data_IF_085552201442
#
_entry.id   IF_085552201442
#
_cell.length_a   1.000
_cell.length_b   1.000
_cell.length_c   1.000
_cell.angle_alpha   90.00
_cell.angle_beta   90.00
_cell.angle_gamma   90.00
#
_symmetry.space_group_name_H-M   'P 1'
#
loop_
_entity.id
_entity.type
_entity.pdbx_description
1 polymer ?
#
# COMPACT_ATOMS: atom_id res chain seq x y z
N UNK A 1 82.56 32.05 -25.69
CA UNK A 1 81.43 30.92 -26.58
C UNK A 1 80.90 31.16 -25.64
N UNK A 2 79.67 31.56 -25.35
CA UNK A 2 79.22 31.18 -23.66
C UNK A 2 77.86 29.84 -24.68
N UNK A 3 77.98 28.76 -23.89
CA UNK A 3 76.49 28.49 -24.34
C UNK A 3 75.69 27.79 -23.23
N UNK A 4 74.21 28.46 -23.66
CA UNK A 4 72.74 28.82 -22.18
C UNK A 4 72.42 27.53 -22.82
N UNK A 5 72.59 26.72 -21.35
CA UNK A 5 71.25 25.07 -21.30
C UNK A 5 69.80 25.86 -21.26
N UNK A 6 68.98 25.23 -21.97
CA UNK A 6 67.57 25.61 -21.59
C UNK A 6 67.25 23.83 -20.97
N UNK A 7 66.74 24.44 -19.63
CA UNK A 7 66.12 23.59 -19.06
C UNK A 7 64.47 23.21 -19.27
N UNK A 8 64.03 22.28 -20.00
CA UNK A 8 62.70 22.32 -20.35
C UNK A 8 62.21 21.83 -19.38
N UNK A 9 60.75 22.31 -18.18
CA UNK A 9 60.11 22.07 -16.96
C UNK A 9 59.02 21.31 -17.72
N UNK A 10 59.02 20.00 -17.16
CA UNK A 10 57.89 19.06 -18.13
C UNK A 10 56.69 19.22 -16.58
N UNK A 11 55.78 19.83 -16.91
CA UNK A 11 54.83 19.66 -16.06
C UNK A 11 53.44 18.77 -16.20
N UNK A 12 53.68 17.97 -15.23
CA UNK A 12 52.52 16.74 -15.60
C UNK A 12 51.45 17.12 -14.76
N UNK A 13 50.20 17.31 -15.74
CA UNK A 13 48.92 17.57 -15.18
C UNK A 13 48.00 16.45 -15.00
N UNK A 14 47.76 16.46 -13.92
CA UNK A 14 46.81 15.05 -12.95
C UNK A 14 45.40 14.91 -13.70
N UNK A 15 45.19 15.02 -14.51
CA UNK A 15 43.77 14.59 -15.01
C UNK A 15 43.03 13.76 -13.88
N UNK A 16 42.26 14.28 -12.80
CA UNK A 16 41.55 13.68 -11.77
C UNK A 16 40.09 13.17 -12.67
N UNK A 17 40.34 11.66 -13.13
CA UNK A 17 38.62 11.47 -13.81
C UNK A 17 37.24 11.13 -12.72
N UNK A 18 36.69 12.19 -13.00
CA UNK A 18 35.67 12.34 -12.12
C UNK A 18 34.63 11.44 -12.73
N UNK A 19 35.10 9.98 -12.47
CA UNK A 19 34.02 8.92 -12.53
C UNK A 19 32.09 9.67 -11.99
N UNK A 20 32.13 9.94 -12.42
CA UNK A 20 30.04 9.89 -12.69
C UNK A 20 29.71 8.77 -12.34
N UNK A 21 29.16 8.76 -11.08
CA UNK A 21 28.62 7.21 -10.28
C UNK A 21 27.49 7.38 -11.46
N UNK A 22 27.13 6.57 -12.04
CA UNK A 22 25.71 6.19 -12.60
C UNK A 22 25.09 5.95 -11.98
N UNK A 23 23.71 6.98 -11.86
CA UNK A 23 22.67 6.80 -10.90
C UNK A 23 22.31 5.26 -10.83
N UNK A 24 21.92 4.35 -9.83
CA UNK A 24 21.67 2.94 -9.95
C UNK A 24 19.75 3.67 -10.52
N UNK A 25 19.03 3.11 -11.23
CA UNK A 25 17.83 3.21 -11.58
C UNK A 25 16.89 1.94 -10.28
N UNK A 26 16.47 2.59 -9.76
CA UNK A 26 15.79 1.15 -8.39
C UNK A 26 14.39 1.04 -9.39
N UNK A 27 13.91 -0.18 -9.61
CA UNK A 27 12.27 -0.60 -10.50
C UNK A 27 11.89 -0.87 -9.55
N UNK A 28 10.46 -0.65 -9.16
CA UNK A 28 9.61 -1.74 -8.24
C UNK A 28 8.37 -1.92 -8.85
N UNK A 29 7.82 -2.86 -8.09
CA UNK A 29 6.38 -3.23 -9.31
C UNK A 29 5.55 -3.60 -7.76
N UNK A 30 3.93 -3.48 -7.75
CA UNK A 30 3.29 -4.18 -7.25
C UNK A 30 2.20 -3.29 -6.71
N UNK A 31 1.30 -3.29 -5.71
CA UNK A 31 0.29 -2.51 -4.77
C UNK A 31 -0.18 -0.96 -5.70
N UNK A 32 -1.35 -0.97 -5.37
CA UNK A 32 -2.29 0.60 -5.87
C UNK A 32 -2.13 1.25 -4.97
N UNK A 33 -2.27 0.74 -3.42
CA UNK A 33 -2.46 1.08 -2.32
C UNK A 33 -1.37 2.18 -1.92
N UNK A 34 -0.30 1.97 -1.79
CA UNK A 34 0.83 3.08 -1.55
C UNK A 34 1.36 4.02 -3.13
N UNK A 35 1.03 4.02 -3.75
CA UNK A 35 1.23 4.84 -5.31
C UNK A 35 1.30 5.95 -4.79
N UNK A 36 0.31 6.65 -4.36
CA UNK A 36 0.11 8.45 -4.59
C UNK A 36 1.24 8.56 -3.31
N UNK A 37 1.74 7.54 -2.14
CA UNK A 37 3.11 8.00 -1.13
C UNK A 37 4.08 7.82 -1.72
N UNK A 38 4.54 6.42 -2.76
CA UNK A 38 5.65 6.47 -3.46
C UNK A 38 5.70 6.88 -4.43
N UNK A 39 4.97 7.45 -4.79
CA UNK A 39 5.14 8.77 -6.19
C UNK A 39 5.72 10.00 -5.64
N UNK A 40 4.82 10.33 -4.22
CA UNK A 40 5.36 11.45 -3.97
C UNK A 40 7.11 11.42 -3.16
N UNK A 41 7.33 10.25 -2.61
CA UNK A 41 8.59 9.79 -1.80
C UNK A 41 9.56 9.83 -3.14
N UNK A 42 9.40 9.18 -3.91
CA UNK A 42 10.20 9.17 -5.29
C UNK A 42 10.56 10.48 -5.63
N UNK A 43 9.68 11.42 -6.21
CA UNK A 43 10.21 12.63 -6.62
C UNK A 43 10.64 13.36 -5.53
N UNK A 44 10.61 13.79 -4.29
CA UNK A 44 11.75 14.18 -3.29
C UNK A 44 13.19 13.43 -3.09
N UNK A 45 12.80 12.08 -3.09
CA UNK A 45 13.97 11.50 -3.37
C UNK A 45 15.13 11.97 -4.73
N UNK A 46 14.21 11.52 -5.37
CA UNK A 46 15.19 11.68 -6.84
C UNK A 46 15.92 13.63 -6.51
N UNK A 47 14.53 14.70 -6.38
CA UNK A 47 15.24 16.21 -5.62
C UNK A 47 16.89 16.18 -4.76
N UNK A 48 16.52 14.91 -4.20
CA UNK A 48 17.50 15.19 -2.82
C UNK A 48 18.96 14.66 -3.24
N UNK A 49 18.81 13.23 -4.17
CA UNK A 49 19.74 12.76 -3.83
C UNK A 49 20.90 12.23 -6.00
N UNK A 50 19.18 12.76 -6.83
CA UNK A 50 19.60 12.57 -7.85
C UNK A 50 19.25 10.98 -8.63
N UNK A 51 19.22 10.25 -7.83
CA UNK A 51 18.91 8.99 -8.10
C UNK A 51 17.17 8.51 -8.08
N UNK A 52 16.65 7.78 -8.88
CA UNK A 52 15.55 7.50 -9.48
C UNK A 52 15.01 6.57 -9.16
N UNK A 53 13.17 6.62 -8.81
CA UNK A 53 12.34 5.29 -8.90
C UNK A 53 11.49 4.92 -10.06
N UNK A 54 11.58 3.92 -10.68
CA UNK A 54 10.65 3.67 -11.64
C UNK A 54 9.24 2.82 -10.74
N UNK A 55 8.21 3.11 -10.46
CA UNK A 55 7.12 2.48 -9.44
C UNK A 55 6.03 1.79 -10.55
N UNK A 56 5.98 0.49 -10.66
CA UNK A 56 4.67 0.29 -11.34
C UNK A 56 3.58 -0.18 -10.47
N UNK A 57 2.85 0.82 -10.63
CA UNK A 57 1.61 0.08 -10.08
C UNK A 57 0.48 -0.80 -10.72
N UNK A 58 0.76 -1.48 -10.44
CA UNK A 58 0.14 -2.87 -11.43
C UNK A 58 -0.87 -4.06 -10.43
N UNK A 59 -0.90 -3.32 -9.18
CA UNK A 59 -1.53 -4.30 -8.06
C UNK A 59 -0.57 -5.71 -7.18
N UNK A 60 -0.81 -6.13 -5.94
CA UNK A 60 0.11 -6.62 -5.38
C UNK A 60 0.30 -7.96 -6.08
N UNK A 61 -0.76 -9.01 -6.63
CA UNK A 61 -0.27 -9.68 -7.08
C UNK A 61 1.05 -9.73 -8.58
N UNK A 62 0.34 -8.41 -9.21
CA UNK A 62 1.47 -8.30 -9.96
C UNK A 62 3.06 -8.15 -9.59
N UNK A 63 2.73 -7.13 -8.29
CA UNK A 63 4.54 -7.15 -7.93
C UNK A 63 5.16 -8.56 -7.28
N UNK A 64 3.99 -9.04 -6.60
CA UNK A 64 4.65 -10.62 -6.13
C UNK A 64 5.41 -11.40 -7.70
N UNK A 65 4.56 -11.65 -8.55
CA UNK A 65 4.89 -12.19 -9.95
C UNK A 65 6.24 -11.49 -10.42
N UNK A 66 6.22 -10.46 -9.91
CA UNK A 66 7.49 -9.58 -10.65
C UNK A 66 8.50 -9.44 -9.50
N UNK A 67 8.72 -9.67 -8.16
CA UNK A 67 9.82 -10.02 -7.60
C UNK A 67 10.22 -11.45 -7.79
N UNK A 68 9.13 -12.08 -7.62
CA UNK A 68 9.46 -13.77 -8.03
C UNK A 68 10.37 -14.07 -8.98
N UNK A 69 9.86 -13.52 -10.22
CA UNK A 69 10.89 -13.45 -11.27
C UNK A 69 12.11 -13.20 -11.47
N UNK A 70 12.55 -12.07 -10.44
CA UNK A 70 13.64 -11.03 -10.47
C UNK A 70 13.35 -9.81 -11.60
N UNK A 71 12.48 -9.39 -12.28
CA UNK A 71 11.95 -8.84 -13.31
C UNK A 71 12.44 -7.24 -12.39
N UNK A 72 12.24 -6.93 -10.99
CA UNK A 72 12.24 -5.41 -10.58
C UNK A 72 13.27 -6.13 -9.02
N UNK A 73 13.54 -4.76 -8.50
CA UNK A 73 14.39 -4.70 -7.10
C UNK A 73 13.69 -5.03 -6.41
N UNK A 74 12.76 -4.43 -6.32
CA UNK A 74 11.90 -4.53 -5.20
C UNK A 74 10.32 -5.04 -5.75
N UNK A 75 9.53 -6.06 -5.02
CA UNK A 75 8.10 -5.94 -5.18
C UNK A 75 7.53 -5.12 -3.93
N UNK A 76 5.77 -4.58 -4.10
CA UNK A 76 5.17 -4.28 -2.99
C UNK A 76 3.53 -5.06 -3.21
N UNK A 77 3.65 -4.91 -1.83
CA UNK A 77 2.12 -6.03 -1.58
C UNK A 77 1.68 -5.59 -0.20
N UNK A 78 -0.11 -5.61 -0.16
CA UNK A 78 -0.75 -5.23 0.95
C UNK A 78 -1.56 -6.47 1.70
N UNK A 79 -1.22 -7.68 0.88
CA UNK A 79 -1.27 -8.79 1.18
C UNK A 79 -0.09 -9.31 1.55
N UNK A 80 -0.08 -9.58 2.91
CA UNK A 80 1.50 -10.17 3.31
C UNK A 80 1.81 -12.00 2.92
N UNK A 81 3.12 -11.63 2.59
CA UNK A 81 3.56 -13.15 2.00
C UNK A 81 4.07 -14.09 3.34
N UNK A 82 3.33 -15.30 3.73
CA UNK A 82 3.89 -16.26 4.78
C UNK A 82 4.98 -16.52 5.16
N UNK A 83 5.64 -17.08 5.87
CA UNK A 83 7.00 -17.90 6.18
C UNK A 83 7.56 -18.75 4.91
N UNK A 84 6.55 -19.62 4.83
CA UNK A 84 7.25 -20.61 3.61
C UNK A 84 7.27 -19.79 2.67
N UNK A 85 6.42 -18.85 2.05
CA UNK A 85 5.96 -18.50 0.83
C UNK A 85 7.72 -17.54 0.69
N UNK A 86 7.95 -16.62 1.45
CA UNK A 86 9.23 -15.66 1.57
C UNK A 86 10.01 -16.63 1.43
N UNK A 87 10.53 -18.30 2.61
CA UNK A 87 12.08 -18.73 2.19
C UNK A 87 11.32 -19.50 1.13
N UNK A 88 10.17 -20.15 0.34
CA UNK A 88 10.48 -20.53 -0.50
C UNK A 88 11.20 -20.01 -2.28
N UNK A 89 10.62 -18.39 -1.84
CA UNK A 89 10.97 -17.69 -3.14
C UNK A 89 12.74 -17.00 -2.42
N UNK A 90 13.20 -17.13 -1.41
CA UNK A 90 14.34 -16.57 -0.82
C UNK A 90 13.61 -14.91 -0.93
N UNK A 91 12.71 -14.63 -0.71
CA UNK A 91 12.67 -13.10 -0.18
C UNK A 91 12.73 -12.92 1.44
N UNK A 92 12.42 -11.57 1.75
CA UNK A 92 12.19 -10.87 3.04
C UNK A 92 10.78 -10.01 2.82
N UNK A 93 10.41 -9.82 3.62
CA UNK A 93 9.59 -8.70 3.61
C UNK A 93 9.75 -7.33 4.38
N UNK A 94 9.39 -6.56 4.32
CA UNK A 94 9.12 -5.14 5.59
C UNK A 94 7.79 -4.61 5.55
N UNK A 95 6.89 -3.58 6.50
CA UNK A 95 5.99 -3.03 6.39
C UNK A 95 6.93 -1.64 5.85
N UNK A 96 6.13 -0.89 5.10
CA UNK A 96 6.48 0.85 4.96
C UNK A 96 5.81 1.48 4.99
N UNK A 97 4.50 1.27 5.15
CA UNK A 97 3.31 2.70 5.25
C UNK A 97 2.02 1.83 5.74
N UNK A 98 1.42 2.39 6.26
CA UNK A 98 -0.23 2.42 6.83
C UNK A 98 -1.05 3.05 6.46
N UNK A 99 -2.74 1.96 5.62
CA UNK A 99 -3.66 3.38 5.34
C UNK A 99 -5.19 3.24 5.65
N UNK A 100 -5.81 3.55 5.35
CA UNK A 100 -7.60 3.11 5.36
C UNK A 100 -7.84 2.50 3.94
N UNK A 101 -8.71 1.30 3.78
CA UNK A 101 -9.73 1.19 2.95
C UNK A 101 -11.19 1.77 3.15
N UNK A 102 -11.48 2.19 2.48
CA UNK A 102 -12.74 2.87 2.12
C UNK A 102 -13.67 2.81 1.34
N UNK A 103 -14.93 1.86 1.81
CA UNK A 103 -16.28 2.21 0.84
C UNK A 103 -16.36 3.47 0.28
N UNK A 104 -16.81 3.44 -0.77
CA UNK A 104 -16.54 4.85 -1.65
C UNK A 104 -18.23 4.68 -2.38
N UNK A 105 -18.81 5.64 -2.69
CA UNK A 105 -20.42 5.60 -3.16
C UNK A 105 -20.54 6.92 -4.22
N UNK A 106 -21.10 6.37 -5.24
CA UNK A 106 -21.79 7.51 -5.82
C UNK A 106 -23.66 7.90 -6.10
N UNK A 107 -24.26 8.31 -5.00
CA UNK A 107 -25.31 8.84 -4.41
C UNK A 107 -25.65 9.79 -4.49
N UNK A 108 -26.59 10.79 -5.67
CA UNK A 108 -26.53 12.10 -5.50
C UNK A 108 -27.40 12.61 -4.44
N UNK A 109 -27.20 13.57 -3.61
CA UNK A 109 -27.46 14.26 -2.43
C UNK A 109 -26.77 13.22 -1.21
N UNK A 110 -25.80 12.59 -1.43
CA UNK A 110 -25.12 12.10 -0.09
C UNK A 110 -24.02 12.94 -0.11
N UNK A 111 -23.50 13.23 0.82
CA UNK A 111 -22.06 13.83 1.01
C UNK A 111 -21.21 12.99 2.01
N UNK A 112 -19.78 12.79 1.44
CA UNK A 112 -18.81 12.82 2.36
C UNK A 112 -18.81 12.02 3.79
N UNK A 113 -18.48 11.32 4.40
CA UNK A 113 -19.13 10.74 6.10
C UNK A 113 -20.52 11.02 6.08
N UNK A 114 -21.40 10.77 5.45
CA UNK A 114 -23.07 10.82 6.36
C UNK A 114 -23.65 9.82 6.07
N UNK A 115 -22.82 8.43 4.72
CA UNK A 115 -23.94 7.03 5.14
C UNK A 115 -22.98 6.05 5.72
N UNK A 116 -23.57 5.58 6.94
CA UNK A 116 -22.89 4.79 7.66
C UNK A 116 -23.30 2.95 7.05
N UNK A 117 -21.77 2.38 7.27
CA UNK A 117 -22.08 0.87 7.16
C UNK A 117 -21.73 0.32 7.94
N UNK A 118 -22.29 -1.05 8.44
CA UNK A 118 -21.92 -2.15 9.01
C UNK A 118 -21.26 -3.06 8.12
N UNK A 119 -20.29 -3.85 8.95
CA UNK A 119 -19.87 -5.33 7.71
C UNK A 119 -20.58 -6.04 7.16
N UNK A 120 -21.56 -7.01 8.30
CA UNK A 120 -22.76 -7.64 7.78
C UNK A 120 -23.30 -7.01 6.81
N UNK A 121 -24.44 -5.40 6.53
CA UNK A 121 -24.59 -4.78 5.40
C UNK A 121 -23.54 -4.75 4.09
N UNK A 122 -22.49 -4.42 4.61
CA UNK A 122 -21.11 -4.40 2.91
C UNK A 122 -21.32 -5.52 2.40
N UNK A 123 -21.33 -6.76 3.31
CA UNK A 123 -20.99 -7.94 2.72
C UNK A 123 -22.16 -8.57 1.97
N UNK A 124 -23.85 -8.01 2.35
CA UNK A 124 -24.86 -8.53 1.83
C UNK A 124 -24.95 -7.47 -0.23
N UNK A 125 -24.39 -6.06 0.11
CA UNK A 125 -24.42 -5.59 -0.60
C UNK A 125 -23.43 -5.95 -1.68
N UNK A 126 -21.73 -7.11 -1.33
CA UNK A 126 -21.05 -7.46 -2.13
C UNK A 126 -21.02 -8.99 -2.77
N UNK A 127 -22.46 -9.61 -2.07
CA UNK A 127 -22.66 -10.88 -2.44
C UNK A 127 -24.33 -10.48 -3.21
N UNK A 128 -24.42 -9.39 -3.36
CA UNK A 128 -25.93 -9.00 -4.23
C UNK A 128 -26.82 -9.26 -3.90
N UNK A 129 -27.54 -9.55 -2.08
CA UNK A 129 -28.58 -9.87 -1.54
C UNK A 129 -29.06 -8.57 -0.98
N UNK A 130 -28.49 -7.26 -1.02
CA UNK A 130 -28.57 -6.35 -1.33
C UNK A 130 -28.90 -5.74 -2.52
N UNK A 131 -29.63 -4.81 -3.13
CA UNK A 131 -29.49 -4.58 -4.44
C UNK A 131 -29.85 -3.34 -4.77
N UNK A 132 -30.94 -2.48 -3.89
CA UNK A 132 -31.42 -1.05 -3.92
C UNK A 132 -30.62 -0.25 -2.53
N UNK A 133 -30.33 1.06 -2.50
CA UNK A 133 -29.85 1.51 -1.83
C UNK A 133 -31.22 1.86 -0.73
N UNK A 134 -32.30 1.92 -0.83
CA UNK A 134 -33.45 1.77 0.41
C UNK A 134 -33.87 0.84 0.52
N UNK A 135 -33.08 -0.33 0.85
CA UNK A 135 -33.01 -1.19 1.46
C UNK A 135 -32.58 -1.05 2.70
N UNK A 136 -34.07 -1.70 3.60
CA UNK A 136 -33.98 -1.37 5.14
C UNK A 136 -32.93 -1.83 6.16
N UNK A 137 -31.97 -2.71 5.64
CA UNK A 137 -31.07 -2.90 6.36
C UNK A 137 -30.03 -1.52 6.26
N UNK A 138 -29.77 -1.31 5.33
CA UNK A 138 -29.31 0.66 5.06
C UNK A 138 -30.02 1.50 5.86
N UNK A 139 -30.93 1.82 5.95
CA UNK A 139 -32.03 2.87 6.07
C UNK A 139 -31.82 2.97 7.57
N UNK A 140 -32.23 1.56 8.11
CA UNK A 140 -32.21 1.64 9.49
C UNK A 140 -30.77 2.04 9.97
N UNK A 141 -29.73 1.85 9.80
CA UNK A 141 -28.28 2.76 9.77
C UNK A 141 -28.31 4.30 9.53
N UNK A 142 -29.09 4.78 8.87
CA UNK A 142 -28.93 6.12 8.12
C UNK A 142 -30.54 7.16 8.24
N UNK A 143 -31.17 6.45 9.11
CA UNK A 143 -32.23 7.53 9.08
C UNK A 143 -32.57 8.73 8.87
N UNK A 144 -31.67 9.89 8.89
CA UNK A 144 -31.27 10.98 8.60
C UNK A 144 -30.88 11.31 7.07
N UNK A 145 -30.62 10.52 6.18
CA UNK A 145 -30.01 10.30 5.17
C UNK A 145 -31.18 9.82 4.11
N UNK A 146 -31.75 10.61 3.19
CA UNK A 146 -32.58 10.25 2.42
C UNK A 146 -32.17 9.40 1.03
N UNK A 147 -31.93 8.42 1.15
CA UNK A 147 -31.98 7.17 -0.15
C UNK A 147 -32.78 6.80 -0.94
N UNK A 148 -31.77 7.32 -1.86
CA UNK A 148 -33.24 7.27 -3.69
C UNK A 148 -33.60 5.52 -3.44
N UNK A 149 -34.56 5.00 -3.65
CA UNK A 149 -35.18 3.54 -5.02
C UNK A 149 -33.85 3.50 -6.08
N UNK A 150 -32.78 3.48 -5.79
CA UNK A 150 -32.19 3.09 -6.94
C UNK A 150 -31.35 1.55 -6.48
N UNK A 151 -31.24 1.21 -7.88
CA UNK A 151 -30.43 -0.20 -7.81
C UNK A 151 -28.65 0.12 -7.58
N UNK A 152 -27.96 -0.57 -6.67
CA UNK A 152 -26.46 -0.53 -6.34
C UNK A 152 -26.11 -1.23 -7.11
N UNK A 153 -24.87 -0.78 -7.99
CA UNK A 153 -23.92 -1.06 -8.81
C UNK A 153 -22.50 -1.18 -7.99
N UNK A 154 -22.24 -2.47 -7.98
CA UNK A 154 -21.23 -2.99 -7.43
C UNK A 154 -19.71 -2.77 -8.20
N UNK A 155 -19.01 -2.30 -7.87
CA UNK A 155 -17.45 -2.05 -8.44
C UNK A 155 -16.62 -2.60 -7.44
N UNK A 156 -15.73 -3.69 -8.82
CA UNK A 156 -14.75 -4.56 -7.49
C UNK A 156 -13.20 -4.31 -8.09
N UNK A 157 -12.08 -5.51 -7.60
CA UNK A 157 -11.11 -5.25 -8.52
C UNK A 157 -10.95 -6.35 -9.25
N UNK A 158 -10.30 -6.32 -10.75
CA UNK A 158 -10.40 -7.10 -11.58
C UNK A 158 -9.02 -7.41 -11.26
N UNK A 159 -8.27 -7.19 -10.85
CA UNK A 159 -6.47 -7.59 -10.71
C UNK A 159 -6.27 -8.21 -9.65
N UNK A 160 -5.14 -8.84 -9.65
CA UNK A 160 -4.37 -9.13 -7.93
C UNK A 160 -4.32 -8.24 -6.91
N UNK A 161 -4.83 -8.00 -6.27
CA UNK A 161 -5.49 -6.53 -4.94
C UNK A 161 -5.03 -7.07 -3.40
N UNK A 162 -3.75 -6.49 -2.85
CA UNK A 162 -4.02 -6.37 -1.53
C UNK A 162 -5.04 -5.48 -0.93
N UNK A 163 -5.34 -4.36 -1.51
CA UNK A 163 -6.66 -3.91 -1.40
C UNK A 163 -8.11 -4.46 -1.27
N UNK A 164 -8.21 -5.75 -2.03
CA UNK A 164 -9.28 -6.23 -2.28
C UNK A 164 -8.61 -7.78 -1.29
N UNK A 165 -7.65 -7.90 -0.79
CA UNK A 165 -7.62 -9.38 0.57
C UNK A 165 -7.79 -8.52 1.66
N UNK A 166 -7.49 -7.29 1.92
CA UNK A 166 -8.05 -7.02 3.41
C UNK A 166 -9.21 -6.18 3.34
N UNK A 167 -9.89 -6.25 1.96
CA UNK A 167 -11.54 -6.00 2.53
C UNK A 167 -11.94 -7.29 2.61
N UNK A 168 -11.49 -8.19 1.50
CA UNK A 168 -12.56 -9.65 1.97
C UNK A 168 -12.25 -10.50 3.24
N UNK A 169 -10.95 -9.82 3.79
CA UNK A 169 -10.62 -10.21 5.00
C UNK A 169 -11.81 -10.01 6.03
N UNK A 170 -11.76 -8.21 5.64
CA UNK A 170 -12.62 -7.78 6.87
C UNK A 170 -14.07 -8.39 6.60
N UNK A 171 -14.18 -8.47 5.22
CA UNK A 171 -16.04 -8.97 4.94
C UNK A 171 -16.06 -10.67 5.52
N UNK A 172 -14.97 -11.35 5.65
CA UNK A 172 -14.71 -12.82 6.14
C UNK A 172 -14.95 -12.45 7.38
N UNK A 173 -14.33 -11.65 8.33
CA UNK A 173 -14.20 -11.66 9.96
C UNK A 173 -15.96 -10.80 10.50
N UNK A 174 -16.98 -10.34 9.67
CA UNK A 174 -17.84 -9.74 9.57
C UNK A 174 -19.12 -10.59 9.83
N UNK A 175 -19.24 -11.03 8.76
CA UNK A 175 -19.98 -11.95 7.57
C UNK A 175 -19.65 -13.42 7.44
N UNK A 176 -20.29 -14.37 8.28
CA UNK A 176 -19.96 -16.44 8.09
C UNK A 176 -20.45 -16.46 6.73
N UNK A 177 -21.20 -16.14 6.41
CA UNK A 177 -21.99 -16.27 4.93
C UNK A 177 -20.84 -15.60 4.26
N UNK A 178 -20.17 -14.95 4.16
CA UNK A 178 -19.29 -14.11 2.89
C UNK A 178 -17.86 -15.03 3.05
N UNK A 179 -17.64 -15.21 4.28
CA UNK A 179 -16.32 -16.36 4.46
C UNK A 179 -16.65 -17.56 3.97
N UNK A 180 -17.94 -18.18 4.26
CA UNK A 180 -18.23 -19.62 3.47
C UNK A 180 -18.08 -19.62 2.24
N UNK A 181 -18.52 -18.59 1.48
CA UNK A 181 -18.96 -18.85 0.06
C UNK A 181 -18.08 -18.12 -0.91
N UNK A 182 -17.36 -16.81 -0.15
CA UNK A 182 -16.25 -16.17 -1.23
C UNK A 182 -15.17 -16.32 -0.78
N UNK A 183 -15.04 -16.19 0.68
CA UNK A 183 -13.54 -16.15 1.37
C UNK A 183 -12.85 -14.60 1.59
N UNK A 184 -11.55 -14.86 1.42
CA UNK A 184 -10.94 -13.75 1.78
C UNK A 184 -9.68 -13.94 1.10
N UNK A 185 -9.19 -13.26 0.29
CA UNK A 185 -7.60 -13.71 -0.89
C UNK A 185 -7.49 -11.70 -1.70
N UNK A 186 -6.43 -12.18 -2.48
CA UNK A 186 -6.16 -11.03 -2.94
C UNK A 186 -6.75 -11.12 -4.27
N UNK A 187 -7.84 -12.20 -4.88
CA UNK A 187 -8.47 -12.33 -6.21
C UNK A 187 -9.35 -13.46 -5.60
N UNK A 188 -10.82 -12.96 -5.63
CA UNK A 188 -11.83 -13.92 -5.14
C UNK A 188 -12.97 -14.13 -6.60
N UNK A 189 -13.71 -15.05 -6.53
CA UNK A 189 -15.01 -15.24 -7.56
C UNK A 189 -15.91 -14.38 -6.82
N UNK A 190 -16.24 -13.01 -7.45
CA UNK A 190 -17.04 -11.91 -6.98
C UNK A 190 -18.44 -12.67 -7.67
N UNK A 191 -19.31 -12.48 -6.53
CA UNK A 191 -21.07 -12.98 -6.68
C UNK A 191 -21.53 -12.18 -7.86
N UNK A 192 -21.37 -10.48 -7.75
CA UNK A 192 -21.72 -9.50 -8.31
C UNK A 192 -20.60 -8.00 -8.66
N UNK A 193 -20.82 -7.70 -9.76
CA UNK A 193 -20.53 -6.12 -9.85
C UNK A 193 -19.62 -5.98 -11.48
N UNK A 194 -19.45 -5.36 -11.51
CA UNK A 194 -17.73 -4.84 -12.44
C UNK A 194 -16.52 -4.46 -12.00
N UNK A 195 -15.57 -5.43 -12.82
CA UNK A 195 -14.12 -5.26 -12.41
C UNK A 195 -13.07 -4.05 -13.02
N UNK A 196 -12.81 -3.75 -12.22
CA UNK A 196 -12.24 -2.55 -12.62
C UNK A 196 -10.94 -2.07 -11.66
N UNK A 197 -9.45 -2.29 -12.41
CA UNK A 197 -7.96 -2.52 -12.46
C UNK A 197 -7.52 -1.48 -11.66
N UNK A 198 -7.13 -1.86 -10.45
CA UNK A 198 -6.14 -0.79 -9.95
C UNK A 198 -7.30 0.09 -8.94
N UNK A 199 -6.46 0.62 -7.70
CA UNK A 199 -7.23 2.04 -7.11
C UNK A 199 -8.20 2.31 -8.15
N UNK A 200 -6.96 3.05 -8.89
CA UNK A 200 -7.52 4.23 -9.98
C UNK A 200 -8.92 3.76 -10.91
N UNK A 201 -8.57 2.75 -11.07
CA UNK A 201 -10.10 1.98 -12.26
C UNK A 201 -11.41 1.78 -11.20
N UNK A 202 -11.35 1.30 -9.87
CA UNK A 202 -12.37 1.52 -9.03
C UNK A 202 -12.50 2.86 -8.47
N UNK A 203 -11.92 3.56 -8.56
CA UNK A 203 -12.20 5.51 -8.13
C UNK A 203 -13.19 5.83 -9.70
N UNK A 204 -12.15 5.56 -10.26
CA UNK A 204 -12.94 5.90 -11.95
C UNK A 204 -14.35 5.52 -12.14
N UNK A 205 -14.26 4.50 -12.14
CA UNK A 205 -15.80 3.61 -12.20
C UNK A 205 -16.74 3.94 -11.22
N UNK A 206 -16.36 4.46 -10.12
CA UNK A 206 -17.45 4.49 -8.88
C UNK A 206 -17.93 6.00 -9.56
N UNK A 207 -16.74 6.98 -9.46
CA UNK A 207 -17.06 8.37 -9.84
C UNK A 207 -18.23 8.57 -10.95
N UNK A 208 -18.16 7.94 -12.30
CA UNK A 208 -19.09 7.84 -13.18
C UNK A 208 -20.17 7.04 -13.19
N UNK A 209 -20.26 6.79 -12.47
CA UNK A 209 -21.96 5.18 -12.30
C UNK A 209 -22.46 5.98 -11.22
N UNK A 210 -23.69 6.47 -11.29
CA UNK A 210 -24.77 6.60 -10.89
C UNK A 210 -25.32 5.30 -9.62
N UNK A 211 -25.58 5.65 -8.23
CA UNK A 211 -25.70 4.54 -7.42
C UNK A 211 -24.54 3.33 -7.45
N UNK A 212 -23.67 3.64 -8.17
CA UNK A 212 -22.04 2.67 -7.51
C UNK A 212 -21.62 2.77 -6.31
N UNK A 213 -21.33 1.58 -5.77
CA UNK A 213 -20.46 1.44 -4.33
C UNK A 213 -19.02 1.02 -4.87
N UNK A 214 -17.77 1.02 -4.10
CA UNK A 214 -16.52 0.79 -4.56
C UNK A 214 -16.14 0.50 -3.05
N UNK A 215 -14.64 0.03 -3.19
CA UNK A 215 -13.64 0.71 -2.41
C UNK A 215 -12.13 0.66 -2.55
N UNK A 216 -11.79 1.51 -1.80
CA UNK A 216 -10.40 2.11 -2.40
C UNK A 216 -9.52 2.57 -0.98
N UNK A 217 -8.54 2.66 -1.43
CA UNK A 217 -7.42 3.39 -0.51
C UNK A 217 -7.79 4.75 0.11
N UNK A 218 -7.89 5.00 1.10
CA UNK A 218 -8.55 6.53 1.42
C UNK A 218 -7.34 7.69 0.53
N UNK A 219 -6.31 7.76 0.05
CA UNK A 219 -5.95 9.01 -0.95
C UNK A 219 -6.62 8.81 -2.35
N UNK A 220 -7.19 7.80 -2.45
CA UNK A 220 -7.64 7.96 -3.98
C UNK A 220 -9.34 8.46 -3.82
N UNK A 221 -10.21 8.20 -2.59
CA UNK A 221 -11.52 8.85 -2.38
C UNK A 221 -11.02 10.13 -1.76
N UNK A 222 -10.10 11.14 -1.25
CA UNK A 222 -9.97 12.32 -1.49
C UNK A 222 -9.25 12.96 -2.79
N UNK A 223 -8.38 12.50 -3.22
CA UNK A 223 -7.91 12.81 -4.78
C UNK A 223 -9.44 13.00 -5.27
N UNK A 224 -9.50 12.02 -5.75
CA UNK A 224 -11.29 11.76 -6.88
C UNK A 224 -12.21 12.83 -6.16
N UNK A 225 -12.48 13.25 -5.16
CA UNK A 225 -13.49 13.39 -4.71
C UNK A 225 -14.44 12.99 -4.28
N UNK A 226 -14.43 11.33 -3.91
CA UNK A 226 -15.35 10.45 -3.76
C UNK A 226 -15.78 10.78 -2.27
N UNK A 227 -17.26 9.99 -2.34
CA UNK A 227 -17.87 9.74 -1.14
C UNK A 227 -18.09 8.94 -0.65
N UNK A 228 -17.34 8.72 0.96
CA UNK A 228 -17.02 7.98 1.59
C UNK A 228 -17.82 7.68 2.38
N UNK A 229 -17.80 6.33 2.81
CA UNK A 229 -18.65 6.60 4.13
C UNK A 229 -18.25 6.19 5.41
N UNK A 230 -19.33 6.12 6.62
CA UNK A 230 -18.49 6.14 7.64
C UNK A 230 -18.60 4.87 8.10
N UNK A 231 -17.83 3.62 8.81
CA UNK A 231 -17.95 2.47 9.14
C UNK A 231 -18.60 2.08 10.22
N UNK A 232 -19.45 1.09 11.32
CA UNK A 232 -19.26 0.43 12.50
C UNK A 232 -18.29 -0.39 12.71
N UNK A 233 -17.55 -0.06 13.67
CA UNK A 233 -16.65 -0.73 14.03
C UNK A 233 -16.67 -2.23 14.88
N UNK A 234 -15.85 -2.83 15.00
CA UNK A 234 -15.99 -4.00 16.28
C UNK A 234 -16.30 -3.65 17.48
N UNK A 235 -16.08 -2.57 18.04
CA UNK A 235 -16.97 -1.68 19.72
C UNK A 235 -17.66 -1.84 19.26
N UNK A 236 -18.87 -1.73 17.63
CA UNK A 236 -19.85 -0.96 17.70
C UNK A 236 -20.08 0.51 17.27
N UNK A 237 -19.13 0.80 17.64
CA UNK A 237 -18.72 2.39 17.46
C UNK A 237 -19.25 2.73 15.49
N UNK A 238 -19.67 4.13 15.67
CA UNK A 238 -19.64 4.62 14.05
C UNK A 238 -17.99 5.42 13.75
N UNK A 239 -17.12 4.86 13.00
CA UNK A 239 -16.30 5.90 13.06
C UNK A 239 -15.98 6.06 11.77
N UNK A 240 -14.97 7.42 11.61
CA UNK A 240 -14.56 8.36 10.12
C UNK A 240 -13.52 7.72 9.50
N UNK A 241 -12.92 7.37 8.52
CA UNK A 241 -12.03 7.33 7.75
C UNK A 241 -10.88 8.46 8.10
N UNK A 242 -10.27 8.60 8.93
CA UNK A 242 -8.93 9.56 9.30
C UNK A 242 -7.93 8.95 9.66
N UNK A 243 -7.03 9.75 9.48
CA UNK A 243 -5.49 9.67 10.07
C UNK A 243 -6.00 9.03 11.95
N UNK A 244 -6.28 9.40 12.63
CA UNK A 244 -6.74 9.27 14.50
C UNK A 244 -7.67 7.42 13.96
N UNK A 245 -8.11 7.49 13.18
CA UNK A 245 -8.77 5.93 13.75
C UNK A 245 -8.00 5.17 12.63
N UNK A 246 -7.14 5.05 12.05
CA UNK A 246 -6.46 4.27 11.39
C UNK A 246 -5.16 4.11 12.36
N UNK A 247 -4.52 5.02 12.79
CA UNK A 247 -3.67 5.38 13.97
C UNK A 247 -4.26 4.67 14.67
N UNK A 248 -5.17 4.50 15.45
CA UNK A 248 -6.16 4.11 16.75
C UNK A 248 -5.76 2.44 16.42
N UNK A 249 -6.45 1.46 14.58
CA UNK A 249 -6.26 0.20 14.70
C UNK A 249 -5.33 0.14 14.77
N UNK A 250 -3.54 0.24 13.90
CA UNK A 250 -2.34 0.08 14.43
C UNK A 250 -1.78 -0.22 15.63
N UNK A 251 -2.49 0.68 16.39
CA UNK A 251 -1.70 0.65 18.02
C UNK A 251 -2.06 -0.57 18.39
N UNK A 252 -2.74 -1.26 17.79
CA UNK A 252 -3.16 -2.59 18.39
C UNK A 252 -2.52 -4.17 17.58
N UNK A 253 -1.47 -3.44 17.03
CA UNK A 253 -0.62 -4.42 16.49
C UNK A 253 0.84 -4.99 16.72
N UNK A 254 0.94 -6.40 16.73
CA UNK A 254 2.05 -7.02 17.39
C UNK A 254 2.62 -7.05 16.20
N UNK A 255 3.73 -6.62 15.85
CA UNK A 255 4.52 -6.53 14.87
C UNK A 255 5.63 -7.54 14.76
N UNK A 256 5.99 -7.85 15.95
CA UNK A 256 7.14 -8.88 16.69
C UNK A 256 6.90 -10.11 16.48
N UNK A 257 5.44 -10.82 17.16
CA UNK A 257 5.02 -12.21 16.58
C UNK A 257 4.81 -12.55 15.80
N UNK A 258 4.45 -11.54 14.62
CA UNK A 258 4.15 -12.21 13.16
C UNK A 258 5.38 -12.26 12.12
N UNK A 259 5.30 -14.07 11.80
CA UNK A 259 6.75 -13.74 10.91
C UNK A 259 6.40 -13.04 9.95
N UNK A 260 7.43 -12.72 9.22
CA UNK A 260 8.18 -11.14 8.81
C UNK A 260 6.88 -10.32 8.04
N UNK A 261 6.47 -10.08 9.63
CA UNK A 261 6.13 -9.05 9.99
C UNK A 261 4.58 -8.59 9.36
N UNK A 262 3.88 -9.76 8.77
CA UNK A 262 2.60 -9.79 8.16
C UNK A 262 1.75 -9.71 9.07
N UNK A 263 1.53 -8.51 9.50
CA UNK A 263 0.40 -8.45 10.46
C UNK A 263 -1.04 -7.59 9.56
N UNK A 264 -1.90 -7.98 10.14
CA UNK A 264 -3.39 -8.19 9.51
C UNK A 264 -4.03 -7.06 10.14
N UNK A 265 -4.42 -5.33 10.24
CA UNK A 265 -4.61 -4.31 10.48
C UNK A 265 -6.50 -4.56 10.65
N UNK A 266 -6.87 -5.45 9.66
CA UNK A 266 -8.34 -5.39 9.69
C UNK A 266 -9.28 -5.72 11.47
N UNK A 267 -10.24 -5.53 11.17
CA UNK A 267 -11.05 -5.59 12.85
C UNK A 267 -10.55 -5.65 13.73
N UNK A 268 -9.59 -4.37 14.19
CA UNK A 268 -8.66 -4.14 15.13
C UNK A 268 -9.55 -4.12 16.34
N UNK A 269 -9.64 -4.16 17.76
CA UNK A 269 -10.39 -3.70 18.79
C UNK A 269 -10.17 -2.10 19.06
N UNK A 270 -10.76 -1.25 19.95
CA UNK A 270 -10.69 -0.18 19.97
C UNK A 270 -12.04 1.08 19.42
N UNK A 271 -12.70 2.11 20.50
CA UNK A 271 -13.84 2.86 20.07
C UNK A 271 -13.62 3.43 18.85
N UNK A 272 -12.24 4.19 18.82
CA UNK A 272 -11.95 5.04 17.28
C UNK A 272 -10.83 3.80 16.27
N UNK A 273 -10.93 3.05 16.13
CA UNK A 273 -10.27 1.79 15.58
C UNK A 273 -10.91 1.81 14.08
N UNK A 274 -10.57 2.51 12.87
CA UNK A 274 -10.81 2.19 11.32
C UNK A 274 -10.82 0.62 11.47
N UNK A 275 -12.25 0.10 10.86
CA UNK A 275 -12.39 -1.39 10.74
C UNK A 275 -11.40 -2.14 9.36
N UNK A 276 -11.13 -1.77 8.63
CA UNK A 276 -10.38 -2.00 7.47
C UNK A 276 -9.41 -1.19 7.67
N UNK A 277 -8.16 -1.24 8.03
CA UNK A 277 -6.71 -0.30 8.36
C UNK A 277 -5.91 -1.57 7.51
N UNK A 278 -4.93 -1.36 6.65
CA UNK A 278 -4.00 -1.85 6.12
C UNK A 278 -2.82 -1.70 6.28
N UNK A 279 -1.54 -2.60 6.08
CA UNK A 279 -0.19 -2.21 5.99
C UNK A 279 0.07 -2.72 4.47
N UNK A 280 1.09 -1.94 3.46
CA UNK A 280 2.24 -2.19 2.51
C UNK A 280 2.92 -2.68 3.17
N UNK A 281 3.49 -3.86 2.22
CA UNK A 281 5.24 -4.40 2.42
C UNK A 281 5.64 -4.21 1.57
N UNK A 282 7.04 -4.44 1.29
CA UNK A 282 7.98 -4.63 0.39
C UNK A 282 8.47 -5.68 0.31
N UNK A 283 9.11 -6.57 -0.40
CA UNK A 283 9.15 -7.95 -0.92
C UNK A 283 10.77 -7.55 -1.79
N UNK A 284 11.46 -8.14 -1.10
CA UNK A 284 13.20 -7.91 -1.72
C UNK A 284 13.83 -9.47 -1.59
N UNK A 285 14.91 -9.47 -2.38
CA UNK A 285 15.62 -10.69 -2.36
C UNK A 285 16.71 -10.84 -1.40
N UNK A 286 16.73 -11.92 -0.80
CA UNK A 286 18.33 -12.18 0.35
C UNK A 286 19.09 -12.20 -0.26
N UNK A 287 19.10 -12.93 -1.40
CA UNK A 287 20.40 -12.48 -2.30
C UNK A 287 20.51 -11.86 -3.78
N UNK A 288 20.88 -10.67 -3.50
CA UNK A 288 20.67 -9.54 -4.26
C UNK A 288 20.92 -10.04 -6.06
N UNK A 289 20.11 -10.25 -6.98
CA UNK A 289 21.10 -10.35 -7.98
C UNK A 289 21.58 -9.20 -9.03
N UNK A 290 20.86 -7.30 -8.82
CA UNK A 290 21.86 -6.08 -8.76
C UNK A 290 21.84 -5.65 -7.31
N UNK A 291 23.29 -5.67 -7.53
CA UNK A 291 24.09 -5.30 -6.02
C UNK A 291 23.52 -3.66 -5.78
N UNK A 292 23.46 -3.07 -7.03
CA UNK A 292 23.48 -1.33 -6.96
C UNK A 292 22.25 -0.88 -6.73
N UNK A 293 21.62 -1.64 -7.44
CA UNK A 293 19.48 -1.22 -7.48
C UNK A 293 19.42 -1.22 -6.25
N UNK A 294 19.80 -2.94 -5.84
CA UNK A 294 19.31 -3.37 -4.28
C UNK A 294 19.68 -1.77 -3.03
N UNK A 295 21.40 -2.43 -3.02
CA UNK A 295 21.56 -1.48 -2.00
C UNK A 295 20.84 0.02 -1.98
N UNK A 296 20.87 0.94 -3.62
CA UNK A 296 19.80 1.88 -3.66
C UNK A 296 18.35 2.08 -3.03
N UNK A 297 17.95 0.35 -3.32
CA UNK A 297 16.68 0.63 -3.22
C UNK A 297 16.21 0.38 -1.13
N UNK A 298 17.02 0.22 -0.68
CA UNK A 298 17.35 0.06 0.56
C UNK A 298 18.09 1.84 1.31
N UNK A 299 18.39 2.38 0.70
CA UNK A 299 18.65 3.81 0.95
C UNK A 299 17.60 4.63 0.85
N UNK A 300 16.29 4.36 -0.29
CA UNK A 300 15.77 4.79 -0.49
C UNK A 300 14.49 4.54 0.67
N UNK A 301 14.15 3.67 0.95
CA UNK A 301 13.31 3.02 2.24
C UNK A 301 13.73 3.48 3.36
N UNK A 302 15.15 3.64 3.58
CA UNK A 302 15.75 4.55 5.24
C UNK A 302 15.34 6.15 4.71
N UNK A 303 15.80 6.69 3.81
CA UNK A 303 14.88 8.11 3.13
C UNK A 303 13.84 8.32 3.71
N UNK A 304 13.08 7.20 3.20
CA UNK A 304 11.50 7.28 3.37
C UNK A 304 10.73 7.99 4.65
N UNK A 305 11.58 6.73 5.63
CA UNK A 305 11.31 6.39 6.87
C UNK A 305 12.26 7.64 8.09
N UNK A 306 12.98 8.23 7.17
CA UNK A 306 13.90 9.54 7.94
C UNK A 306 13.01 10.79 7.81
N UNK A 307 12.24 10.91 6.00
CA UNK A 307 12.23 12.12 5.68
C UNK A 307 10.63 12.03 5.35
N UNK A 308 10.01 10.91 5.01
CA UNK A 308 8.93 10.69 4.55
C UNK A 308 7.30 11.06 5.13
N UNK A 309 7.79 11.17 6.31
CA UNK A 309 6.46 11.04 6.99
C UNK A 309 5.71 12.21 7.20
N UNK A 310 6.17 13.47 7.07
CA UNK A 310 5.06 14.99 6.28
C UNK A 310 4.26 14.41 5.53
N UNK A 311 4.59 13.95 4.22
CA UNK A 311 4.31 13.73 3.30
C UNK A 311 3.54 12.63 2.96
N UNK A 312 4.14 11.70 3.98
CA UNK A 312 2.72 10.55 4.19
C UNK A 312 1.41 10.89 5.32
N UNK A 313 1.65 11.78 6.43
CA UNK A 313 0.53 12.67 6.79
C UNK A 313 -0.47 13.35 5.80
N UNK A 314 0.22 13.88 4.92
CA UNK A 314 -0.85 15.52 4.02
C UNK A 314 -1.24 14.34 3.07
N UNK A 315 -1.41 13.08 3.08
CA UNK A 315 -2.10 11.74 2.37
C UNK A 315 -3.04 11.25 3.01
N UNK A 316 -2.98 11.41 4.60
CA UNK A 316 -3.71 10.30 4.99
C UNK A 316 -3.34 9.38 5.69
N UNK A 317 -1.66 8.93 4.92
CA UNK A 317 -1.11 7.52 5.52
C UNK A 317 -0.25 7.42 6.74
N UNK A 318 -0.24 6.73 7.62
CA UNK A 318 0.29 6.42 8.96
C UNK A 318 1.77 6.13 8.31
N UNK A 319 2.81 6.83 8.95
CA UNK A 319 4.06 6.03 9.41
C UNK A 319 4.45 5.30 10.26
N UNK A 320 5.11 4.33 9.78
CA UNK A 320 5.67 3.43 10.88
C UNK A 320 5.98 3.65 12.34
N UNK A 321 5.57 2.99 13.31
CA UNK A 321 6.35 3.47 14.34
C UNK A 321 7.74 3.33 14.59
N UNK A 322 8.20 3.95 15.41
CA UNK A 322 9.87 3.55 14.85
C UNK A 322 10.60 2.17 15.73
N UNK A 323 9.49 1.39 16.33
CA UNK A 323 10.30 0.12 16.59
C UNK A 323 10.21 -0.49 15.88
N UNK A 324 9.48 -0.31 15.13
CA UNK A 324 9.25 -1.42 13.69
C UNK A 324 9.87 -0.81 12.27
N UNK A 325 10.14 0.67 12.18
CA UNK A 325 11.15 0.52 11.43
C UNK A 325 12.73 -0.36 11.59
N UNK A 326 13.23 0.07 13.19
CA UNK A 326 14.06 -0.95 13.31
C UNK A 326 14.11 -1.80 13.29
N UNK A 327 13.14 -2.77 13.59
CA UNK A 327 12.89 -4.35 13.07
C UNK A 327 13.01 -4.29 11.68
N UNK A 328 12.49 -3.62 11.27
CA UNK A 328 12.28 -3.72 9.14
C UNK A 328 14.02 -3.66 8.93
N UNK A 329 14.51 -2.41 9.75
CA UNK A 329 16.64 -2.21 9.32
C UNK A 329 16.71 -3.30 9.69
N UNK A 330 16.84 -4.43 10.99
CA UNK A 330 17.34 -5.52 11.35
C UNK A 330 16.85 -6.73 10.27
N UNK A 331 16.13 -6.20 9.57
CA UNK A 331 15.87 -7.77 8.45
C UNK A 331 16.56 -7.45 7.12
N UNK A 332 17.22 -6.27 7.17
CA UNK A 332 17.79 -5.62 5.64
C UNK A 332 19.21 -6.06 5.78
N UNK A 333 19.43 -6.72 7.00
CA UNK A 333 20.97 -7.00 7.36
C UNK A 333 20.67 -8.76 6.29
N UNK A 334 19.69 -9.27 6.36
CA UNK A 334 19.59 -10.01 5.79
C UNK A 334 20.04 -10.28 4.17
N UNK A 335 19.63 -9.36 3.64
CA UNK A 335 20.02 -9.29 1.84
C UNK A 335 21.55 -8.95 1.44
N UNK A 336 21.83 -9.61 1.08
CA UNK A 336 23.59 -9.74 1.00
C UNK A 336 23.65 -10.07 -0.56
N UNK A 337 25.04 -9.92 -0.86
CA UNK A 337 25.26 -10.09 -2.34
C UNK A 337 26.44 -11.81 -2.20
N UNK A 338 26.51 -11.91 -3.20
CA UNK A 338 26.43 -13.35 -3.91
C UNK A 338 28.08 -13.68 -2.71
N UNK A 339 28.55 -12.83 -2.12
CA UNK A 339 29.41 -13.51 -1.37
C UNK A 339 29.23 -13.74 -0.16
N UNK A 340 27.84 -13.15 0.47
CA UNK A 340 27.54 -13.07 1.34
C UNK A 340 27.81 -11.77 2.64
N UNK A 341 28.15 -10.77 1.57
CA UNK A 341 28.33 -9.57 2.37
C UNK A 341 26.86 -9.13 2.43
N UNK A 342 26.25 -8.36 3.27
CA UNK A 342 25.29 -7.50 3.68
C UNK A 342 25.31 -5.75 2.96
N UNK A 343 24.31 -5.90 2.48
CA UNK A 343 24.65 -4.45 1.43
C UNK A 343 24.08 -3.17 2.35
N UNK A 344 23.09 -3.41 3.52
CA UNK A 344 23.30 -2.48 4.15
C UNK A 344 23.59 -2.16 5.63
N UNK A 345 23.94 -1.53 5.98
CA UNK A 345 25.20 -1.39 7.50
C UNK A 345 24.42 -0.22 8.00
N UNK A 346 23.61 -0.92 9.25
CA UNK A 346 22.78 -0.19 10.56
C UNK A 346 24.29 0.14 10.96
N UNK A 347 24.44 2.24 11.01
CA UNK A 347 25.37 2.69 11.16
C UNK A 347 24.68 3.47 12.95
#
# INVERSE_FOLDING_TARGET
MRFMSYAAAVGMVAAFAVTSAEAADISGAGATFPYPIYAKWADAYKKATGNGLNYQSIGSGGGIKQIKASTVTFGASDKPLDQKELDADGLIQFPMIIGGIVPVVNIEGVNPGELVLDGPTLAKIFMGEITKWDDPAITKQNEKVKLPSMAIAVVHRSDGSGTTFNFTNYLAKTSQDWKSKVGSDAAVEWPVGIGAKGNEGVANNVAQTKGAIGYVEYAYAKQNKLTHTLMVNKDGKTVAPETKSFQAAAAHADWKSVPGYGVILTEQPGADSWPITAASFILMHTVAKDIASSAEALKFFDWAYKNGTQMAEELDYIPMPSNVIELSRAEWGRIKDSAGKPLFAIN
#
